data_IF_222372984738
#
_entry.id   IF_222372984738
#
_cell.length_a   1.000
_cell.length_b   1.000
_cell.length_c   1.000
_cell.angle_alpha   90.00
_cell.angle_beta   90.00
_cell.angle_gamma   90.00
#
_symmetry.space_group_name_H-M   'P 1'
#
loop_
_entity.id
_entity.type
_entity.pdbx_description
1 polymer ?
#
# COMPACT_ATOMS: atom_id res chain seq x y z
N UNK A 1 7.71 17.29 -35.67
CA UNK A 1 6.48 15.95 -34.72
C UNK A 1 7.16 15.43 -33.86
N UNK A 2 6.87 16.33 -32.47
CA UNK A 2 5.21 16.19 -32.28
C UNK A 2 4.76 17.39 -31.22
N UNK A 3 3.97 17.86 -31.71
CA UNK A 3 3.86 19.21 -30.43
C UNK A 3 2.25 18.68 -29.35
N UNK A 4 2.78 17.48 -29.20
CA UNK A 4 1.79 16.79 -28.17
C UNK A 4 2.70 17.06 -26.58
N UNK A 5 1.73 17.95 -26.23
CA UNK A 5 1.64 18.44 -24.16
C UNK A 5 2.32 17.08 -23.67
N UNK A 6 3.12 17.33 -22.54
CA UNK A 6 3.73 15.99 -21.96
C UNK A 6 2.56 15.29 -21.25
N UNK A 7 1.06 15.53 -21.01
CA UNK A 7 0.51 15.58 -20.38
C UNK A 7 -0.39 14.28 -21.53
N UNK A 8 -1.07 14.74 -22.89
CA UNK A 8 -1.34 14.26 -23.88
C UNK A 8 -0.65 12.67 -24.29
N UNK A 9 1.03 13.24 -24.37
CA UNK A 9 1.27 11.29 -24.63
C UNK A 9 1.41 10.69 -23.02
N UNK A 10 1.52 10.92 -22.23
CA UNK A 10 1.17 10.34 -21.10
C UNK A 10 -0.15 9.59 -20.99
N UNK A 11 -1.40 10.33 -21.56
CA UNK A 11 -2.46 9.86 -21.55
C UNK A 11 -2.27 8.46 -22.48
N UNK A 12 -1.98 9.34 -23.91
CA UNK A 12 -1.84 8.42 -24.82
C UNK A 12 -0.98 6.66 -24.54
N UNK A 13 0.38 6.73 -23.82
CA UNK A 13 0.45 5.68 -23.03
C UNK A 13 -0.70 4.92 -21.97
N UNK A 14 -1.29 5.64 -21.03
CA UNK A 14 -2.17 4.90 -20.05
C UNK A 14 -3.50 4.55 -20.80
N UNK A 15 -3.75 4.90 -21.69
CA UNK A 15 -5.40 4.80 -22.39
C UNK A 15 -5.39 3.18 -22.66
N UNK A 16 -4.73 2.69 -23.45
CA UNK A 16 -4.36 0.99 -23.89
C UNK A 16 -4.43 0.27 -22.81
N UNK A 17 -3.95 0.57 -21.59
CA UNK A 17 -3.94 -0.19 -20.56
C UNK A 17 -5.26 0.13 -19.66
N UNK A 18 -5.97 1.40 -19.56
CA UNK A 18 -6.90 1.20 -19.06
C UNK A 18 -8.25 0.73 -19.69
N UNK A 19 -7.81 0.82 -20.84
CA UNK A 19 -8.74 -0.27 -21.77
C UNK A 19 -8.82 -1.93 -21.43
N UNK A 20 -7.64 -1.61 -21.17
CA UNK A 20 -7.35 -3.77 -20.92
C UNK A 20 -7.72 -4.00 -19.91
N UNK A 21 -7.84 -2.66 -18.45
CA UNK A 21 -7.91 -3.42 -17.21
C UNK A 21 -9.23 -3.70 -16.94
N UNK A 22 -9.62 -4.82 -16.31
CA UNK A 22 -11.15 -5.55 -15.79
C UNK A 22 -11.72 -4.44 -15.20
N UNK A 23 -13.03 -4.05 -16.10
CA UNK A 23 -14.40 -3.25 -16.11
C UNK A 23 -14.87 -3.29 -14.17
N UNK A 24 -14.78 -4.76 -13.82
CA UNK A 24 -15.23 -5.30 -12.74
C UNK A 24 -14.21 -5.26 -11.55
N UNK A 25 -12.74 -4.18 -11.67
CA UNK A 25 -12.02 -4.00 -10.51
C UNK A 25 -12.87 -3.66 -8.84
N UNK A 26 -13.75 -2.54 -9.14
CA UNK A 26 -14.35 -2.35 -7.98
C UNK A 26 -15.22 -3.53 -7.04
N UNK A 27 -16.22 -4.34 -7.93
CA UNK A 27 -16.59 -5.19 -7.68
C UNK A 27 -15.72 -6.52 -6.82
N UNK A 28 -14.41 -6.67 -7.99
CA UNK A 28 -13.95 -7.75 -7.16
C UNK A 28 -13.25 -7.80 -6.04
N UNK A 29 -12.73 -6.30 -6.01
CA UNK A 29 -12.42 -5.43 -4.06
C UNK A 29 -13.40 -6.14 -3.62
N UNK A 30 -14.73 -5.54 -3.58
CA UNK A 30 -15.95 -5.55 -2.97
C UNK A 30 -15.91 -6.95 -2.58
N UNK A 31 -16.04 -8.15 -3.46
CA UNK A 31 -16.52 -9.15 -3.37
C UNK A 31 -15.28 -10.00 -2.34
N UNK A 32 -13.86 -9.58 -2.67
CA UNK A 32 -12.80 -9.83 -1.49
C UNK A 32 -13.27 -9.44 -0.29
N UNK A 33 -13.88 -8.07 -0.04
CA UNK A 33 -14.25 -7.96 0.83
C UNK A 33 -15.37 -8.18 2.02
N UNK A 34 -16.24 -8.75 1.43
CA UNK A 34 -17.28 -10.02 1.38
C UNK A 34 -16.96 -10.88 2.15
N UNK A 35 -15.97 -11.57 1.02
CA UNK A 35 -15.73 -13.19 1.45
C UNK A 35 -14.97 -13.43 2.76
N UNK A 36 -14.43 -12.03 3.13
CA UNK A 36 -13.08 -11.63 4.01
C UNK A 36 -14.13 -11.45 5.36
N UNK A 37 -15.43 -11.44 5.51
CA UNK A 37 -16.63 -10.75 6.79
C UNK A 37 -16.14 -9.33 6.84
N UNK A 38 -15.18 -8.26 5.68
CA UNK A 38 -14.49 -7.30 6.35
C UNK A 38 -16.13 -6.18 6.24
N UNK A 39 -17.17 -6.32 5.12
CA UNK A 39 -18.44 -5.28 4.69
C UNK A 39 -18.91 -5.61 6.20
N UNK A 40 -19.45 -6.51 6.85
CA UNK A 40 -20.06 -6.87 7.87
C UNK A 40 -19.37 -6.15 9.14
N UNK A 41 -18.05 -6.55 9.30
CA UNK A 41 -17.63 -5.73 10.32
C UNK A 41 -17.44 -4.50 10.33
N UNK A 42 -17.43 -3.74 9.50
CA UNK A 42 -17.35 -2.45 8.94
C UNK A 42 -18.83 -1.71 9.50
N UNK A 43 -19.60 -2.61 8.94
CA UNK A 43 -21.46 -2.38 9.48
C UNK A 43 -21.58 -2.24 10.65
N UNK A 44 -21.19 -3.50 11.57
CA UNK A 44 -21.18 -3.55 12.75
C UNK A 44 -20.10 -2.73 13.62
N UNK A 45 -19.55 -2.21 13.43
CA UNK A 45 -17.94 -1.26 13.98
C UNK A 45 -17.39 -2.54 14.64
N UNK A 46 -17.36 -3.54 14.23
CA UNK A 46 -16.41 -5.13 14.59
C UNK A 46 -15.00 -4.83 14.96
N UNK A 47 -14.22 -3.97 15.76
CA UNK A 47 -12.78 -4.10 15.69
C UNK A 47 -11.79 -5.18 15.89
N UNK A 48 -12.03 -6.23 16.64
CA UNK A 48 -11.22 -7.58 16.42
C UNK A 48 -11.77 -7.93 14.87
N UNK A 49 -12.43 -8.33 14.21
CA UNK A 49 -13.10 -8.16 12.88
C UNK A 49 -11.95 -7.70 11.91
N UNK A 50 -12.01 -6.53 12.12
CA UNK A 50 -11.04 -5.52 11.32
C UNK A 50 -9.88 -5.78 11.33
N UNK A 51 -8.81 -5.84 12.88
CA UNK A 51 -8.12 -6.04 13.41
C UNK A 51 -7.54 -6.99 12.92
N UNK A 52 -7.93 -8.17 12.58
CA UNK A 52 -7.40 -9.67 11.80
C UNK A 52 -7.54 -9.70 10.48
N UNK A 53 -8.31 -8.80 9.93
CA UNK A 53 -8.11 -8.32 8.46
C UNK A 53 -7.01 -7.78 8.27
N UNK A 54 -6.45 -6.52 9.36
CA UNK A 54 -5.58 -5.49 9.12
C UNK A 54 -4.12 -6.60 9.07
N UNK A 55 -4.05 -7.07 10.30
CA UNK A 55 -2.90 -8.04 10.53
C UNK A 55 -2.77 -9.36 9.09
N UNK A 56 -3.53 -9.96 8.76
CA UNK A 56 -3.44 -10.37 7.38
C UNK A 56 -3.02 -10.04 6.17
N UNK A 57 -3.87 -8.96 5.65
CA UNK A 57 -2.53 -7.98 4.84
C UNK A 57 -1.62 -7.53 5.07
N UNK A 58 -0.99 -7.33 6.81
CA UNK A 58 0.01 -6.90 6.72
C UNK A 58 1.39 -7.91 6.23
N UNK A 59 1.09 -9.68 6.59
CA UNK A 59 1.76 -10.24 6.25
C UNK A 59 2.32 -10.68 4.82
N UNK A 60 2.01 -9.74 3.83
CA UNK A 60 2.56 -9.59 2.62
C UNK A 60 3.30 -8.68 2.43
N UNK A 61 4.23 -7.81 3.74
CA UNK A 61 4.89 -7.21 3.66
C UNK A 61 6.78 -7.85 3.36
N UNK A 62 7.11 -7.14 2.14
CA UNK A 62 8.57 -7.83 1.94
C UNK A 62 9.05 -9.07 1.84
N UNK A 63 8.28 -10.01 0.81
CA UNK A 63 7.84 -10.90 0.34
C UNK A 63 6.35 -11.56 -0.54
N UNK A 64 6.62 -12.84 -1.77
CA UNK A 64 6.10 -12.85 -2.24
C UNK A 64 4.76 -13.19 -1.75
N UNK A 65 3.39 -12.86 -2.60
CA UNK A 65 2.28 -13.05 -1.81
C UNK A 65 1.70 -14.81 -2.08
N UNK A 66 3.12 -15.26 -2.89
CA UNK A 66 2.47 -17.01 -2.55
C UNK A 66 3.38 -17.01 -1.35
N UNK A 67 4.37 -16.40 -0.68
CA UNK A 67 5.26 -16.61 0.63
C UNK A 67 4.34 -16.83 1.42
N UNK A 68 3.87 -15.47 1.38
CA UNK A 68 3.05 -15.07 2.42
C UNK A 68 1.49 -16.07 2.82
N UNK A 69 1.20 -16.37 1.89
CA UNK A 69 -0.25 -16.57 1.73
C UNK A 69 0.42 -19.03 2.07
N UNK A 70 1.04 -19.62 1.84
CA UNK A 70 1.94 -20.26 2.49
C UNK A 70 2.39 -20.34 4.10
N UNK A 71 2.64 -19.34 4.38
CA UNK A 71 3.05 -19.33 5.56
C UNK A 71 2.07 -19.44 6.69
N UNK A 72 1.01 -17.82 6.26
CA UNK A 72 -0.23 -18.22 6.97
C UNK A 72 -1.30 -19.42 7.11
N UNK A 73 -1.63 -19.73 5.71
CA UNK A 73 -2.09 -21.64 6.17
C UNK A 73 -1.49 -22.31 6.44
N UNK A 74 0.11 -22.23 7.00
CA UNK A 74 0.61 -23.06 7.68
C UNK A 74 0.02 -22.90 9.31
N UNK A 75 0.60 -21.54 9.63
CA UNK A 75 1.12 -21.17 11.11
C UNK A 75 -0.06 -20.37 11.55
N UNK A 76 -1.56 -19.44 10.64
CA UNK A 76 -1.93 -18.79 11.03
C UNK A 76 -1.52 -17.62 11.24
N UNK A 77 -2.56 -16.68 12.24
CA UNK A 77 -1.86 -15.30 12.10
C UNK A 77 -2.29 -14.65 13.70
N UNK A 78 -1.47 -13.93 14.06
CA UNK A 78 -1.95 -13.17 15.67
C UNK A 78 -3.22 -12.74 15.53
N UNK A 79 -4.25 -13.44 16.57
CA UNK A 79 -5.46 -12.74 16.59
C UNK A 79 -5.80 -11.40 17.60
N UNK A 80 -6.72 -10.81 17.43
CA UNK A 80 -7.48 -9.81 18.90
C UNK A 80 -6.95 -11.21 19.76
N UNK A 81 -7.91 -11.63 19.65
CA UNK A 81 -8.65 -13.00 21.26
C UNK A 81 -6.98 -13.34 21.71
N UNK A 82 -6.10 -13.27 20.49
CA UNK A 82 -4.86 -13.98 21.49
C UNK A 82 -3.84 -12.68 22.20
N UNK A 83 -4.05 -11.45 21.57
CA UNK A 83 -3.44 -10.74 22.36
C UNK A 83 -4.49 -10.24 23.51
N UNK A 84 -5.27 -10.59 23.23
CA UNK A 84 -6.53 -9.71 24.38
C UNK A 84 -6.50 -10.20 25.57
N UNK A 85 -6.37 -11.96 25.18
CA UNK A 85 -6.01 -12.52 26.33
C UNK A 85 -4.93 -12.79 26.82
N UNK A 86 -3.29 -12.84 26.36
CA UNK A 86 -2.40 -11.92 26.59
C UNK A 86 -2.26 -11.09 27.60
N UNK A 87 -2.77 -10.01 27.34
CA UNK A 87 -2.47 -8.94 28.11
C UNK A 87 -3.85 -8.92 29.16
N UNK A 88 -4.42 -9.65 29.30
CA UNK A 88 -5.65 -9.92 30.55
C UNK A 88 -5.14 -10.81 31.54
N UNK A 89 -4.17 -11.98 31.02
CA UNK A 89 -3.19 -12.55 31.95
C UNK A 89 -2.35 -11.73 33.01
N UNK A 90 -2.22 -9.90 32.54
CA UNK A 90 -1.41 -9.23 33.31
C UNK A 90 0.18 -9.32 33.33
N UNK A 91 0.80 -9.56 32.18
CA UNK A 91 2.13 -8.83 31.96
C UNK A 91 2.47 -8.41 32.55
N UNK A 92 3.88 -9.20 33.85
CA UNK A 92 4.47 -7.61 34.29
C UNK A 92 5.24 -6.75 33.36
N UNK A 93 5.39 -6.63 32.25
CA UNK A 93 6.00 -5.73 31.18
C UNK A 93 5.35 -4.61 31.46
N UNK A 94 5.81 -3.56 31.47
CA UNK A 94 5.41 -2.30 31.48
C UNK A 94 4.82 -1.28 30.40
N UNK A 95 5.47 -1.97 29.48
CA UNK A 95 5.42 -1.53 27.99
C UNK A 95 4.26 -1.93 27.05
N UNK A 96 3.77 -3.28 28.01
CA UNK A 96 2.15 -4.03 27.33
C UNK A 96 0.97 -3.44 27.97
N UNK A 97 1.45 -2.27 28.88
CA UNK A 97 -0.15 -1.23 29.31
C UNK A 97 -0.98 -0.43 28.11
N UNK A 98 -0.07 -0.28 27.32
CA UNK A 98 -1.13 0.51 25.73
C UNK A 98 0.12 1.07 25.23
N UNK A 99 -0.77 1.68 23.85
CA UNK A 99 0.22 2.39 22.59
C UNK A 99 1.26 2.66 23.01
N UNK A 100 1.38 3.76 23.83
CA UNK A 100 2.73 4.96 23.84
C UNK A 100 3.65 4.12 24.56
N UNK A 101 3.17 3.56 25.91
CA UNK A 101 4.05 2.60 26.24
C UNK A 101 4.61 0.92 25.59
N UNK A 102 4.26 0.87 24.50
CA UNK A 102 4.54 -0.39 24.08
C UNK A 102 5.37 0.00 22.77
N UNK A 103 5.46 1.94 22.46
CA UNK A 103 6.77 2.36 21.52
C UNK A 103 8.18 1.62 22.07
N UNK A 104 9.34 1.48 20.85
CA UNK A 104 10.57 0.98 21.38
C UNK A 104 10.35 -0.09 22.13
N UNK A 105 9.49 -1.20 22.09
CA UNK A 105 9.59 -2.87 22.48
C UNK A 105 10.69 -3.02 22.26
N UNK A 106 10.96 -2.91 20.93
CA UNK A 106 12.50 -3.47 20.47
C UNK A 106 12.64 -5.28 20.63
N UNK A 107 11.33 -5.93 20.54
CA UNK A 107 11.41 -7.27 20.61
C UNK A 107 12.39 -8.20 19.28
N UNK A 108 13.05 -8.70 19.63
CA UNK A 108 13.96 -9.36 18.47
C UNK A 108 13.69 -11.12 18.57
N UNK A 109 12.83 -11.80 17.60
CA UNK A 109 12.74 -12.89 17.65
C UNK A 109 13.77 -14.04 17.32
N UNK A 110 14.60 -13.39 16.91
CA UNK A 110 15.97 -14.14 16.72
C UNK A 110 16.91 -14.41 17.46
N UNK A 111 16.85 -13.56 18.25
CA UNK A 111 17.82 -13.58 19.10
C UNK A 111 17.36 -13.22 20.70
N UNK A 112 15.99 -13.69 20.89
CA UNK A 112 14.43 -13.53 22.23
C UNK A 112 15.73 -12.21 23.02
N UNK A 113 15.49 -11.19 22.69
CA UNK A 113 16.10 -9.83 23.06
C UNK A 113 14.73 -8.75 22.71
N UNK A 114 14.84 -7.92 24.04
CA UNK A 114 14.07 -6.21 23.74
C UNK A 114 14.22 -5.67 24.71
N UNK A 115 14.06 -4.47 24.57
CA UNK A 115 14.25 -2.80 25.70
C UNK A 115 14.02 -3.72 27.07
N UNK A 116 13.43 -4.29 27.43
CA UNK A 116 13.10 -5.03 28.69
C UNK A 116 13.56 -6.46 28.86
N UNK A 117 14.56 -6.60 28.99
CA UNK A 117 15.19 -8.18 29.45
C UNK A 117 14.62 -8.86 30.53
N UNK A 118 14.48 -7.83 31.63
CA UNK A 118 14.24 -9.15 32.91
C UNK A 118 12.96 -9.45 32.47
N UNK A 119 11.55 -8.52 31.78
CA UNK A 119 10.60 -9.46 31.68
C UNK A 119 9.94 -10.23 30.53
N UNK A 120 11.26 -10.89 29.73
CA UNK A 120 10.88 -11.34 28.76
C UNK A 120 10.38 -12.88 29.29
N UNK A 121 10.86 -13.80 29.82
CA UNK A 121 10.41 -14.76 30.39
C UNK A 121 9.26 -15.38 30.36
N UNK A 122 8.18 -14.05 31.21
CA UNK A 122 7.04 -14.19 30.99
C UNK A 122 6.31 -12.69 29.60
N UNK A 123 6.42 -12.72 28.97
CA UNK A 123 6.00 -11.87 27.73
C UNK A 123 5.35 -12.86 27.03
N UNK A 124 4.59 -11.95 26.42
CA UNK A 124 3.93 -13.08 25.34
C UNK A 124 4.40 -12.88 23.90
N UNK A 125 4.98 -12.16 23.58
CA UNK A 125 5.71 -12.04 22.15
C UNK A 125 6.17 -12.97 21.71
N UNK A 126 6.88 -14.10 22.29
CA UNK A 126 7.48 -14.61 21.79
C UNK A 126 6.90 -16.04 21.71
N UNK A 127 5.62 -15.98 22.35
CA UNK A 127 4.40 -16.80 21.83
C UNK A 127 3.49 -16.95 20.46
N UNK A 128 3.62 -15.99 20.37
CA UNK A 128 2.77 -15.51 18.94
C UNK A 128 3.39 -16.24 17.83
N UNK A 129 2.26 -16.79 16.62
CA UNK A 129 3.21 -17.54 15.72
C UNK A 129 3.64 -16.18 14.48
N UNK A 130 4.50 -15.90 14.14
CA UNK A 130 4.91 -14.80 13.23
C UNK A 130 6.22 -15.17 12.71
N UNK A 131 5.99 -14.74 11.09
CA UNK A 131 7.37 -15.48 10.35
C UNK A 131 8.74 -13.84 10.81
N UNK A 132 8.18 -12.92 11.58
CA UNK A 132 9.35 -11.88 12.31
C UNK A 132 9.01 -11.35 13.67
N UNK A 133 9.56 -10.86 14.32
CA UNK A 133 9.48 -10.44 15.74
C UNK A 133 8.78 -8.50 15.42
N UNK A 134 8.98 -8.55 14.17
CA UNK A 134 8.55 -7.02 13.62
C UNK A 134 7.20 -6.99 13.65
N UNK A 135 6.39 -8.30 13.13
CA UNK A 135 4.92 -8.11 12.41
C UNK A 135 4.39 -8.78 14.11
N UNK A 136 4.84 -9.34 15.40
CA UNK A 136 3.75 -9.62 16.44
C UNK A 136 3.88 -7.84 16.92
N UNK A 137 5.41 -7.06 17.07
CA UNK A 137 5.38 -6.08 17.29
C UNK A 137 4.18 -5.04 16.74
N UNK A 138 3.86 -5.17 15.42
CA UNK A 138 2.90 -5.00 14.62
C UNK A 138 1.61 -4.99 15.20
N UNK A 139 1.48 -6.23 15.12
CA UNK A 139 -0.27 -6.80 15.49
C UNK A 139 -0.36 -6.26 17.11
N UNK A 140 0.74 -5.96 17.72
CA UNK A 140 0.27 -5.59 19.62
C UNK A 140 0.48 -4.16 19.26
N UNK A 141 1.09 -3.27 18.37
CA UNK A 141 0.81 -1.82 18.07
C UNK A 141 -0.33 -1.41 17.66
N UNK A 142 -0.98 -2.49 16.78
CA UNK A 142 -1.84 -2.04 16.26
C UNK A 142 -3.55 -2.45 17.34
N UNK A 143 -3.42 -3.33 17.84
CA UNK A 143 -4.34 -3.91 18.77
C UNK A 143 -4.28 -2.76 19.91
N UNK A 144 -2.94 -1.97 20.68
CA UNK A 144 -3.08 -0.87 21.28
C UNK A 144 -3.77 0.32 21.06
N UNK A 145 -3.48 0.78 19.69
CA UNK A 145 -3.96 1.77 18.45
C UNK A 145 -5.44 1.74 18.60
N UNK A 146 -5.96 0.53 18.08
CA UNK A 146 -7.17 0.27 18.34
C UNK A 146 -7.92 0.11 19.54
N UNK A 147 -7.58 0.05 20.75
CA UNK A 147 -7.90 -0.07 22.40
C UNK A 147 -8.08 1.55 22.87
N UNK A 148 -6.55 2.23 22.39
CA UNK A 148 -6.47 3.28 23.20
C UNK A 148 -6.75 5.01 22.30
N UNK A 149 -5.88 4.66 21.18
CA UNK A 149 -6.25 5.56 20.22
C UNK A 149 -7.54 5.95 19.82
N UNK A 150 -8.38 4.47 19.06
CA UNK A 150 -9.19 4.46 18.50
C UNK A 150 -11.00 3.98 19.54
N UNK A 151 -10.25 3.95 20.75
CA UNK A 151 -11.27 3.69 21.96
C UNK A 151 -12.16 2.09 21.45
N UNK A 152 -11.63 1.27 20.97
CA UNK A 152 -12.38 0.28 20.45
C UNK A 152 -13.76 0.48 19.45
N UNK A 153 -13.09 1.70 18.83
CA UNK A 153 -13.97 1.70 17.44
C UNK A 153 -13.12 2.26 16.26
N UNK A 154 -12.67 1.47 15.40
CA UNK A 154 -11.62 1.95 14.32
C UNK A 154 -12.84 2.63 13.34
N UNK A 155 -14.07 2.19 12.61
CA UNK A 155 -14.87 3.03 12.40
C UNK A 155 -14.80 3.98 12.27
N UNK A 156 -15.97 4.75 13.54
CA UNK A 156 -15.97 6.03 14.23
C UNK A 156 -14.71 6.79 14.04
N UNK A 157 -13.34 6.24 14.22
CA UNK A 157 -12.19 6.88 14.72
C UNK A 157 -12.28 7.16 13.06
N UNK A 158 -12.46 6.43 12.27
CA UNK A 158 -12.13 6.63 10.67
C UNK A 158 -12.73 8.06 10.09
N UNK A 159 -13.86 7.54 10.28
CA UNK A 159 -15.37 8.77 10.17
C UNK A 159 -15.05 9.99 10.74
N UNK A 160 -14.79 10.23 11.86
CA UNK A 160 -14.04 11.29 12.35
C UNK A 160 -12.88 11.96 11.99
N UNK A 161 -11.45 11.57 11.79
CA UNK A 161 -10.53 11.90 11.23
C UNK A 161 -10.73 12.39 9.56
N UNK A 162 -11.26 11.29 8.81
CA UNK A 162 -12.04 12.09 7.43
C UNK A 162 -12.92 13.20 7.33
N UNK A 163 -13.95 13.47 8.13
CA UNK A 163 -14.75 14.55 8.50
C UNK A 163 -13.62 15.71 8.95
N UNK A 164 -13.10 15.55 9.34
CA UNK A 164 -12.37 16.73 10.40
C UNK A 164 -11.13 17.19 9.41
N UNK A 165 -10.81 16.24 8.36
CA UNK A 165 -9.77 16.47 7.15
C UNK A 165 -10.24 17.20 5.83
N UNK A 166 -11.88 16.86 5.94
CA UNK A 166 -11.92 17.30 4.57
C UNK A 166 -12.03 18.97 4.18
N UNK A 167 -11.50 19.11 3.11
CA UNK A 167 -11.64 20.41 3.31
C UNK A 167 -12.58 20.50 1.80
N UNK A 168 -13.52 19.69 1.28
CA UNK A 168 -14.97 19.92 0.17
C UNK A 168 -14.51 19.75 -0.60
N UNK A 169 -15.35 18.94 -1.53
CA UNK A 169 -15.63 18.37 -2.97
C UNK A 169 -14.47 19.21 -3.52
N UNK A 170 -14.28 20.46 -3.71
CA UNK A 170 -14.42 21.00 -4.72
C UNK A 170 -12.41 21.05 -4.64
N UNK A 171 -11.83 20.96 -3.74
CA UNK A 171 -10.77 20.78 -3.63
C UNK A 171 -9.69 19.69 -4.43
N UNK A 172 -8.79 19.86 -5.14
CA UNK A 172 -7.93 19.31 -6.45
C UNK A 172 -6.99 17.79 -4.58
N UNK A 173 -6.87 18.57 -3.84
CA UNK A 173 -6.07 18.06 -3.20
C UNK A 173 -6.82 17.21 -1.65
N UNK A 174 -7.84 16.96 -1.89
CA UNK A 174 -9.51 16.82 -0.66
C UNK A 174 -8.81 15.01 -0.77
N UNK A 175 -8.32 14.38 -1.32
CA UNK A 175 -8.08 12.66 -0.93
C UNK A 175 -6.84 12.28 -0.48
N UNK A 176 -5.84 13.48 -0.72
CA UNK A 176 -4.63 13.72 -0.46
C UNK A 176 -4.50 13.79 1.04
N UNK A 177 -5.23 14.98 1.58
CA UNK A 177 -5.56 15.36 2.80
C UNK A 177 -5.93 14.84 3.83
N UNK A 178 -7.12 13.76 3.19
CA UNK A 178 -7.96 12.62 3.78
C UNK A 178 -6.90 12.04 4.23
N UNK A 179 -6.30 11.18 3.30
CA UNK A 179 -5.52 10.45 3.33
C UNK A 179 -4.43 10.50 4.11
N UNK A 180 -3.47 11.61 4.44
CA UNK A 180 -2.63 12.00 5.47
C UNK A 180 -2.91 11.84 6.81
N UNK A 181 -4.25 12.40 6.75
CA UNK A 181 -5.00 12.26 8.35
C UNK A 181 -4.89 10.66 8.69
N UNK A 182 -5.25 9.91 7.89
CA UNK A 182 -5.54 8.39 8.44
C UNK A 182 -4.33 7.96 8.92
N UNK A 183 -2.98 8.58 7.61
CA UNK A 183 -1.62 7.76 7.68
C UNK A 183 -0.93 7.70 8.10
N UNK A 184 -1.06 9.42 9.06
CA UNK A 184 0.14 9.89 9.76
C UNK A 184 0.16 9.56 11.34
N UNK A 185 -1.10 8.84 11.90
CA UNK A 185 -1.12 8.30 13.05
C UNK A 185 -1.10 6.70 13.21
N UNK A 186 -1.05 5.90 12.06
CA UNK A 186 -0.17 5.01 12.13
C UNK A 186 0.51 4.90 11.98
N UNK A 187 1.45 5.59 11.66
CA UNK A 187 3.02 5.88 11.54
C UNK A 187 3.52 5.14 12.74
N UNK A 188 2.92 5.42 14.32
CA UNK A 188 3.32 4.76 15.36
C UNK A 188 3.57 3.38 15.36
N UNK A 189 2.46 2.95 14.65
CA UNK A 189 2.54 1.26 14.74
C UNK A 189 4.35 0.97 14.06
N UNK A 190 4.89 0.29 14.96
CA UNK A 190 5.98 0.01 14.53
C UNK A 190 5.68 -1.32 13.76
N UNK A 191 7.12 -1.53 12.76
CA UNK A 191 6.59 -2.92 12.03
C UNK A 191 6.15 -2.65 10.63
N UNK A 192 5.60 -2.23 10.55
CA UNK A 192 4.25 -1.43 8.91
C UNK A 192 4.70 -0.24 8.44
N UNK A 193 5.08 -0.32 7.48
CA UNK A 193 5.35 0.72 6.40
C UNK A 193 4.39 1.54 6.00
N UNK A 194 4.21 3.13 5.53
CA UNK A 194 3.09 3.71 5.13
C UNK A 194 2.59 3.16 3.94
N UNK A 195 3.40 2.05 3.15
CA UNK A 195 2.93 1.73 1.50
C UNK A 195 1.78 0.94 2.18
N UNK A 196 2.52 -0.05 2.90
CA UNK A 196 1.44 -1.50 3.66
C UNK A 196 0.16 -0.81 4.21
N UNK A 197 0.23 0.52 5.01
CA UNK A 197 -0.92 0.61 5.10
C UNK A 197 -1.80 1.11 4.08
N UNK A 198 -1.48 2.58 3.68
CA UNK A 198 -1.78 2.91 2.27
C UNK A 198 -2.66 1.30 1.33
N UNK A 199 -1.90 0.73 1.31
CA UNK A 199 -2.74 -0.84 0.45
C UNK A 199 -3.99 -1.04 1.17
N UNK A 200 -3.22 -1.27 2.37
CA UNK A 200 -4.55 -2.43 3.83
C UNK A 200 -6.10 -1.65 3.58
N UNK A 201 -5.38 0.07 3.56
CA UNK A 201 -6.64 0.93 3.93
C UNK A 201 -7.13 1.17 2.64
N UNK A 202 -6.47 1.36 1.31
CA UNK A 202 -7.31 1.51 0.03
C UNK A 202 -8.28 0.76 -0.60
N UNK A 203 -8.59 -0.52 -0.08
CA UNK A 203 -9.30 -1.44 -0.41
C UNK A 203 -10.73 -1.54 0.63
N UNK A 204 -10.10 -1.44 1.96
CA UNK A 204 -11.51 -0.92 2.65
C UNK A 204 -12.18 0.19 2.56
N UNK A 205 -11.36 1.25 2.28
CA UNK A 205 -12.20 2.79 2.21
C UNK A 205 -13.20 2.48 0.75
N UNK A 206 -12.23 2.34 -0.57
CA UNK A 206 -12.89 1.99 -1.30
C UNK A 206 -14.06 1.09 -1.48
N UNK A 207 -14.01 0.17 -0.45
CA UNK A 207 -15.37 -0.82 -1.19
C UNK A 207 -15.76 -1.79 -0.15
N UNK A 208 -15.51 -1.09 1.20
CA UNK A 208 -16.30 -1.87 2.40
C UNK A 208 -18.02 -1.47 2.29
N UNK A 209 -17.91 -0.15 2.46
CA UNK A 209 -18.76 0.36 2.45
C UNK A 209 -19.05 1.54 1.68
N UNK A 210 -19.88 1.62 -0.01
CA UNK A 210 -19.57 2.54 -0.96
C UNK A 210 -20.61 3.53 -0.36
N UNK A 211 -21.94 4.06 0.80
CA UNK A 211 -22.74 4.56 0.63
C UNK A 211 -21.37 5.59 1.81
N UNK A 212 -20.46 5.29 2.33
CA UNK A 212 -19.30 6.43 2.83
C UNK A 212 -18.61 6.93 1.50
N UNK A 213 -18.93 8.25 1.28
CA UNK A 213 -18.42 9.42 0.19
C UNK A 213 -17.22 9.96 0.53
N UNK A 214 -16.84 10.26 2.18
CA UNK A 214 -15.27 10.19 2.32
C UNK A 214 -14.36 9.03 1.96
N UNK A 215 -14.88 8.09 2.79
CA UNK A 215 -14.29 6.57 2.38
C UNK A 215 -13.90 6.38 1.06
N UNK A 216 -14.64 6.44 0.48
CA UNK A 216 -14.71 5.79 -1.62
C UNK A 216 -13.91 7.12 -1.99
N UNK A 217 -14.27 8.44 -1.99
CA UNK A 217 -13.31 9.36 -2.32
C UNK A 217 -11.58 9.63 -1.88
N UNK A 218 -11.47 8.77 -0.48
CA UNK A 218 -9.94 8.77 0.30
C UNK A 218 -9.26 7.73 -0.31
N UNK A 219 -10.03 6.20 -0.48
CA UNK A 219 -9.55 4.96 -1.45
C UNK A 219 -9.19 5.19 -2.01
N UNK A 220 -9.96 5.83 -3.16
CA UNK A 220 -9.59 5.87 -4.67
C UNK A 220 -8.20 7.10 -5.08
N UNK A 221 -8.05 8.04 -3.98
CA UNK A 221 -6.98 8.74 -3.89
C UNK A 221 -5.47 8.26 -3.34
N UNK A 222 -5.61 6.86 -2.75
CA UNK A 222 -4.94 6.18 -1.81
C UNK A 222 -3.59 5.60 -2.85
N UNK A 223 -2.83 6.17 -3.80
CA UNK A 223 -2.08 5.91 -4.90
C UNK A 223 -0.59 5.44 -4.28
N UNK A 224 -0.14 4.42 -4.34
CA UNK A 224 1.04 3.41 -4.38
C UNK A 224 1.81 3.26 -5.16
N UNK A 225 3.02 3.63 -4.95
CA UNK A 225 4.36 3.41 -5.79
C UNK A 225 5.25 2.66 -5.22
N UNK A 226 5.06 1.61 -6.10
CA UNK A 226 5.99 0.56 -5.81
C UNK A 226 7.01 0.32 -6.97
N UNK A 227 8.28 -0.48 -7.02
CA UNK A 227 9.17 -0.89 -8.15
C UNK A 227 8.71 -0.47 -9.61
N UNK A 228 7.61 -1.64 -9.77
CA UNK A 228 6.78 -1.53 -11.14
C UNK A 228 6.71 -0.13 -11.93
N UNK A 229 6.17 0.41 -10.67
CA UNK A 229 5.51 1.68 -11.16
C UNK A 229 6.06 2.68 -11.84
N UNK A 230 6.74 3.14 -10.62
CA UNK A 230 8.38 4.31 -10.91
C UNK A 230 9.09 3.54 -11.91
N UNK A 231 9.39 2.28 -12.44
CA UNK A 231 10.01 1.89 -13.49
C UNK A 231 9.79 2.08 -14.44
N UNK A 232 7.88 1.51 -14.95
CA UNK A 232 7.54 1.82 -15.59
C UNK A 232 7.34 3.89 -16.71
N UNK A 233 7.00 4.32 -15.73
CA UNK A 233 6.96 5.90 -15.70
C UNK A 233 8.40 6.57 -16.04
N UNK A 234 9.35 5.56 -15.90
CA UNK A 234 11.08 5.87 -16.40
C UNK A 234 10.97 5.53 -17.51
N UNK A 235 10.78 4.16 -17.49
CA UNK A 235 10.99 3.71 -19.30
C UNK A 235 10.01 4.26 -20.23
N UNK A 236 8.49 4.58 -19.58
CA UNK A 236 8.09 5.17 -20.92
C UNK A 236 8.41 6.73 -21.21
N UNK A 237 9.17 7.15 -20.60
CA UNK A 237 9.70 8.44 -20.99
C UNK A 237 8.87 9.72 -19.87
N UNK A 238 8.01 9.27 -19.27
CA UNK A 238 7.17 10.10 -18.75
C UNK A 238 8.15 11.32 -17.74
N UNK A 239 8.15 10.11 -16.42
CA UNK A 239 9.10 11.24 -15.54
C UNK A 239 10.36 12.23 -16.45
N UNK A 240 10.50 11.88 -17.51
CA UNK A 240 11.28 12.63 -17.98
C UNK A 240 11.03 13.94 -18.90
N UNK A 241 9.86 13.72 -19.46
CA UNK A 241 8.84 14.26 -19.78
C UNK A 241 8.31 15.52 -18.82
N UNK A 242 8.37 15.00 -17.27
CA UNK A 242 7.41 16.00 -16.70
C UNK A 242 8.76 16.86 -15.88
N UNK A 243 10.05 16.32 -15.94
CA UNK A 243 11.36 16.93 -15.23
C UNK A 243 11.46 16.11 -13.69
N UNK A 244 10.66 14.93 -14.08
CA UNK A 244 10.30 14.43 -12.64
C UNK A 244 11.52 13.24 -12.60
N UNK A 245 12.50 13.49 -13.08
CA UNK A 245 13.37 12.30 -12.77
C UNK A 245 13.81 12.24 -11.93
N UNK A 246 13.95 11.19 -10.91
CA UNK A 246 14.19 10.66 -9.44
C UNK A 246 14.50 9.58 -8.75
N UNK A 247 15.61 9.10 -8.65
CA UNK A 247 15.56 7.57 -7.54
C UNK A 247 14.50 7.24 -6.74
N UNK A 248 13.98 5.68 -7.06
CA UNK A 248 12.75 5.39 -6.42
C UNK A 248 12.98 5.68 -4.98
N UNK A 249 11.98 5.85 -4.10
CA UNK A 249 11.54 6.13 -2.64
C UNK A 249 11.62 7.62 -2.79
N UNK A 250 11.52 8.72 -3.81
CA UNK A 250 11.04 10.09 -3.75
C UNK A 250 9.79 9.90 -4.76
N UNK A 251 9.09 8.54 -4.84
CA UNK A 251 8.10 8.75 -5.38
C UNK A 251 6.63 9.80 -5.03
N UNK A 252 6.81 10.20 -3.81
CA UNK A 252 5.42 11.04 -3.02
C UNK A 252 6.42 12.29 -2.62
N UNK A 253 7.39 12.61 -2.98
CA UNK A 253 7.40 14.05 -3.00
C UNK A 253 6.83 14.61 -4.31
N UNK A 254 6.77 16.09 -3.70
CA UNK A 254 5.97 16.88 -4.97
C UNK A 254 6.09 16.39 -6.06
N UNK A 255 5.54 16.47 -7.36
CA UNK A 255 5.86 16.50 -8.73
C UNK A 255 6.28 14.77 -8.94
N UNK A 256 6.13 14.07 -8.06
CA UNK A 256 6.67 12.64 -7.82
C UNK A 256 5.58 11.78 -8.28
N UNK A 257 6.18 10.85 -8.79
CA UNK A 257 5.53 9.56 -9.58
C UNK A 257 3.79 9.45 -9.10
N UNK A 258 3.44 9.55 -7.83
CA UNK A 258 2.35 9.94 -7.05
C UNK A 258 1.42 11.03 -7.59
N UNK A 259 2.09 12.17 -7.54
CA UNK A 259 1.59 13.08 -8.24
C UNK A 259 1.05 13.29 -9.84
N UNK A 260 1.77 12.84 -10.25
CA UNK A 260 1.27 12.55 -12.03
C UNK A 260 0.73 11.39 -11.96
N UNK A 261 0.42 10.22 -10.96
CA UNK A 261 -0.76 9.41 -11.22
C UNK A 261 -2.37 9.95 -11.48
N UNK A 262 -2.16 11.02 -10.27
CA UNK A 262 -3.24 11.73 -9.33
C UNK A 262 -3.34 12.68 -10.84
N UNK A 263 -2.67 13.56 -11.33
CA UNK A 263 -2.65 14.63 -12.64
C UNK A 263 -3.47 13.77 -13.54
N UNK A 264 -3.00 12.62 -14.12
CA UNK A 264 -3.29 11.97 -14.88
C UNK A 264 -5.11 11.01 -14.90
N UNK A 265 -4.91 11.16 -13.82
CA UNK A 265 -6.20 10.40 -13.26
C UNK A 265 -7.63 11.90 -13.17
N UNK A 266 -7.25 13.39 -13.26
CA UNK A 266 -7.85 14.11 -13.00
C UNK A 266 -8.24 14.39 -14.94
N UNK A 267 -7.37 13.81 -15.57
CA UNK A 267 -7.70 14.21 -17.10
C UNK A 267 -8.52 13.24 -17.54
N UNK A 268 -8.71 11.82 -17.14
CA UNK A 268 -9.53 10.50 -17.77
C UNK A 268 -10.62 10.39 -16.81
N UNK A 269 -12.02 10.63 -17.30
CA UNK A 269 -13.37 10.13 -16.69
C UNK A 269 -13.29 8.24 -16.89
N UNK A 270 -13.00 7.79 -15.50
CA UNK A 270 -12.98 6.45 -15.11
C UNK A 270 -14.10 5.95 -15.45
N UNK A 271 -15.08 6.88 -15.78
CA UNK A 271 -16.76 6.34 -16.03
C UNK A 271 -16.57 5.08 -17.57
N UNK A 272 -15.96 6.14 -18.29
CA UNK A 272 -15.15 5.51 -19.29
C UNK A 272 -15.53 3.86 -19.50
N UNK A 273 -15.04 3.81 -18.78
CA UNK A 273 -14.66 2.34 -18.37
C UNK A 273 -15.37 1.57 -17.67
N UNK A 274 -16.03 2.30 -16.41
CA UNK A 274 -17.03 1.31 -15.87
C UNK A 274 -17.80 2.48 -15.43
N UNK A 275 -19.15 2.80 -15.97
CA UNK A 275 -20.12 3.71 -14.97
C UNK A 275 -20.21 3.71 -13.55
N UNK A 276 -19.88 2.65 -12.84
CA UNK A 276 -20.19 2.93 -11.42
C UNK A 276 -18.71 3.14 -10.92
N UNK A 277 -17.24 3.65 -11.64
CA UNK A 277 -16.16 4.00 -11.24
C UNK A 277 -16.70 5.54 -10.70
N UNK A 278 -15.70 5.82 -9.93
CA UNK A 278 -15.49 7.65 -9.46
C UNK A 278 -15.08 7.84 -10.74
N UNK A 279 -15.43 9.72 -11.14
CA UNK A 279 -14.95 9.87 -12.23
C UNK A 279 -13.70 10.19 -12.60
N UNK A 280 -13.00 10.70 -11.25
CA UNK A 280 -11.13 10.49 -10.37
C UNK A 280 -10.98 9.43 -9.89
N UNK A 281 -10.18 8.33 -11.03
CA UNK A 281 -10.22 7.80 -10.02
C UNK A 281 -8.37 7.13 -10.24
N UNK A 282 -7.72 7.73 -9.53
CA UNK A 282 -6.36 7.43 -9.38
C UNK A 282 -5.94 6.06 -8.94
N UNK A 283 -6.33 5.18 -8.29
CA UNK A 283 -6.14 3.78 -7.80
C UNK A 283 -6.30 3.16 -8.56
N UNK A 284 -7.39 2.91 -9.72
CA UNK A 284 -7.57 2.50 -10.64
C UNK A 284 -6.94 2.72 -11.80
N UNK A 285 -6.06 3.90 -12.42
CA UNK A 285 -4.88 4.37 -13.18
C UNK A 285 -3.77 3.59 -13.13
N UNK A 286 -3.62 3.96 -11.50
CA UNK A 286 -2.20 2.95 -11.09
C UNK A 286 -2.35 1.34 -11.01
N UNK A 287 -3.60 1.05 -10.89
CA UNK A 287 -3.61 -0.80 -10.97
C UNK A 287 -3.58 -0.72 -12.53
N UNK A 288 -4.41 -0.47 -13.39
CA UNK A 288 -3.89 -0.62 -14.80
C UNK A 288 -2.97 -0.26 -15.28
N UNK A 289 -1.77 0.65 -15.10
CA UNK A 289 -0.41 0.60 -15.26
C UNK A 289 -0.02 -0.21 -14.85
N UNK A 290 0.10 -0.72 -13.18
CA UNK A 290 0.63 -1.48 -12.85
C UNK A 290 0.74 -3.10 -13.10
N UNK A 291 -0.51 -3.16 -13.77
CA UNK A 291 -0.46 -4.94 -14.56
C UNK A 291 0.16 -5.05 -15.56
N UNK A 292 0.33 -4.27 -16.00
CA UNK A 292 1.31 -4.36 -17.25
C UNK A 292 2.96 -5.04 -17.00
N UNK A 293 3.41 -4.30 -15.72
CA UNK A 293 4.40 -4.76 -15.41
C UNK A 293 4.85 -6.18 -14.40
N UNK A 294 3.40 -6.29 -13.28
CA UNK A 294 2.98 -7.31 -12.36
C UNK A 294 3.70 -8.62 -13.10
N UNK A 295 3.95 -9.55 -12.67
CA UNK A 295 4.16 -10.98 -12.79
C UNK A 295 3.52 -11.95 -12.45
N UNK A 296 2.03 -11.64 -11.84
CA UNK A 296 0.91 -11.99 -11.40
C UNK A 296 -0.06 -11.89 -12.47
N UNK A 297 -0.32 -10.62 -13.28
CA UNK A 297 -0.70 -9.69 -14.36
C UNK A 297 -0.10 -10.10 -15.81
N UNK A 298 -0.12 -8.95 -16.54
CA UNK A 298 0.48 -9.29 -18.15
C UNK A 298 2.17 -9.41 -17.84
N UNK A 299 2.74 -9.58 -17.08
CA UNK A 299 4.33 -9.62 -17.20
C UNK A 299 4.76 -9.34 -18.28
N UNK A 300 4.39 -8.08 -18.58
CA UNK A 300 5.15 -7.12 -20.13
C UNK A 300 6.63 -6.40 -19.84
N UNK A 301 5.89 -5.49 -19.11
CA UNK A 301 7.01 -4.34 -18.79
C UNK A 301 8.04 -4.38 -17.61
N UNK A 302 8.66 -5.56 -17.10
CA UNK A 302 9.30 -5.99 -15.92
C UNK A 302 10.41 -6.57 -16.24
N UNK A 303 11.74 -6.40 -15.27
CA UNK A 303 12.84 -6.71 -15.36
C UNK A 303 13.56 -8.43 -15.70
N UNK A 304 12.32 -9.03 -15.96
CA UNK A 304 12.02 -10.26 -16.28
C UNK A 304 11.80 -10.44 -17.87
N UNK A 305 11.34 -9.53 -18.48
CA UNK A 305 11.01 -9.58 -19.73
C UNK A 305 12.29 -8.46 -20.79
N UNK A 306 12.64 -7.42 -19.93
CA UNK A 306 13.66 -6.48 -20.65
C UNK A 306 14.70 -6.23 -20.04
N UNK A 307 15.31 -5.96 -20.95
CA UNK A 307 16.90 -5.66 -20.54
C UNK A 307 17.35 -4.42 -19.91
N UNK A 308 17.24 -4.00 -18.85
CA UNK A 308 17.26 -2.47 -18.13
C UNK A 308 18.30 -1.46 -18.65
N UNK A 309 19.09 -1.91 -19.51
CA UNK A 309 20.83 -1.75 -19.61
C UNK A 309 20.59 -1.18 -21.38
N UNK A 310 19.02 -1.01 -21.97
CA UNK A 310 18.69 -1.45 -23.04
C UNK A 310 17.66 -0.62 -23.55
N UNK A 311 17.35 0.21 -24.72
CA UNK A 311 16.50 0.53 -25.31
C UNK A 311 14.92 -0.59 -25.61
N UNK A 312 13.87 -0.81 -24.96
CA UNK A 312 12.96 -2.23 -24.98
C UNK A 312 12.76 -2.08 -26.46
N UNK A 313 12.87 -3.58 -26.90
CA UNK A 313 12.62 -3.92 -28.68
C UNK A 313 10.81 -4.45 -28.51
N UNK A 314 10.45 -4.54 -27.45
CA UNK A 314 9.07 -5.50 -27.20
C UNK A 314 7.98 -4.75 -28.30
N UNK A 315 7.90 -4.79 -29.50
CA UNK A 315 6.94 -4.28 -30.51
C UNK A 315 5.57 -4.60 -30.37
N UNK A 316 5.30 -5.47 -29.31
CA UNK A 316 3.86 -6.00 -29.53
C UNK A 316 3.48 -5.59 -27.79
N UNK A 317 4.14 -4.79 -27.29
CA UNK A 317 3.61 -3.81 -25.85
C UNK A 317 2.52 -3.02 -25.91
N UNK A 318 1.75 -2.87 -25.81
CA UNK A 318 0.35 -1.89 -26.38
C UNK A 318 0.55 -0.66 -25.77
N UNK A 319 1.91 -0.38 -25.47
CA UNK A 319 2.13 1.33 -25.07
C UNK A 319 3.38 1.35 -26.36
N UNK A 320 3.71 0.64 -26.85
CA UNK A 320 4.97 0.65 -27.78
C UNK A 320 5.30 1.68 -28.34
N UNK A 321 4.11 1.92 -29.33
CA UNK A 321 4.45 3.25 -29.94
C UNK A 321 4.60 4.92 -29.40
N UNK A 322 3.68 4.68 -28.37
CA UNK A 322 4.00 6.27 -27.42
C UNK A 322 4.94 5.92 -26.50
N UNK A 323 6.07 5.07 -25.99
CA UNK A 323 6.76 4.58 -25.36
C UNK A 323 8.24 5.23 -25.94
N UNK A 324 8.48 5.80 -25.22
CA UNK A 324 10.07 6.40 -25.43
C UNK A 324 11.07 5.53 -25.28
N UNK A 325 10.94 4.59 -24.31
CA UNK A 325 11.87 3.39 -24.12
C UNK A 325 13.02 3.46 -23.30
N UNK A 326 12.90 4.59 -22.54
CA UNK A 326 14.50 5.20 -21.85
C UNK A 326 14.90 3.35 -21.14
N UNK A 327 16.01 3.93 -21.14
CA UNK A 327 16.83 2.18 -20.05
C UNK A 327 16.93 3.06 -18.92
N UNK A 328 16.84 1.67 -18.01
CA UNK A 328 16.96 2.60 -16.55
C UNK A 328 18.56 2.57 -16.21
N UNK A 329 19.48 2.07 -17.05
CA UNK A 329 20.65 1.74 -16.76
C UNK A 329 21.53 2.40 -17.76
N UNK A 330 21.71 3.94 -17.78
CA UNK A 330 22.76 3.84 -18.69
C UNK A 330 23.70 3.50 -18.71
N UNK A 331 24.61 3.17 -19.40
CA UNK A 331 25.66 2.33 -19.84
C UNK A 331 27.06 3.10 -19.51
N UNK A 332 26.74 4.24 -19.52
CA UNK A 332 27.73 6.01 -19.31
C UNK A 332 27.95 6.36 -17.83
N UNK A 333 27.31 5.61 -16.69
CA UNK A 333 27.16 6.02 -15.15
C UNK A 333 27.55 5.17 -14.22
N UNK A 334 29.19 5.26 -13.96
CA UNK A 334 29.81 4.32 -13.25
C UNK A 334 29.18 4.01 -11.76
N UNK A 335 28.55 2.70 -11.66
CA UNK A 335 27.35 2.49 -10.53
C UNK A 335 28.58 2.36 -9.08
N UNK A 336 28.53 3.89 -8.28
CA UNK A 336 28.85 4.15 -7.57
C UNK A 336 27.70 2.87 -6.23
N UNK A 337 27.06 1.78 -6.31
CA UNK A 337 26.88 1.09 -5.50
C UNK A 337 27.21 -0.60 -5.67
N UNK A 338 28.75 -0.92 -5.93
CA UNK A 338 28.61 -2.57 -5.69
C UNK A 338 29.16 -2.61 -4.37
N UNK A 339 28.27 -2.71 -3.03
CA UNK A 339 28.99 -2.89 -1.51
C UNK A 339 29.31 -4.71 -1.71
N UNK A 340 31.03 -4.77 -1.39
CA UNK A 340 31.20 -5.61 -1.81
C UNK A 340 30.78 -7.05 -0.56
N UNK A 341 30.50 -8.29 -0.94
CA UNK A 341 30.03 -8.80 0.13
C UNK A 341 30.65 -9.08 1.24
N UNK A 342 30.09 -9.50 2.65
CA UNK A 342 31.06 -9.71 3.54
C UNK A 342 32.08 -10.98 3.55
N UNK A 343 33.20 -11.19 3.39
CA UNK A 343 34.28 -12.09 3.65
C UNK A 343 33.42 -12.93 4.79
N UNK A 344 33.97 -14.22 5.12
CA UNK A 344 33.43 -15.06 5.78
C UNK A 344 33.84 -15.41 7.31
#
# INVERSE_FOLDING_TARGET
>A
MDGLSSWDRFEAIARPLLSAAPGDYLASIQQNLVRDGVVSAVAYRDAPALFDHLVGVSQFQGISDRNAAAFTSKHGIVSWDDIAASIQAGPSCSRLRGFWSFDRCGYRKATATCMEPRHIVGCPLPEHPARKGSLIQAAYALFFFLRDVCAGDLVGWIDQRLAEADPGRGASDRAVRMGAALLDPLRGITGIGSKVWSMALADLLLAADLNRERWVATGAGMVVIDTLLHNHLHRTGTLRRFMAEHPYGRCYAPAGCADLIRGLAQRIDAREFNPDFPACFPRFVQFAIWRLASSAELNICNGLRIDDRARCENTTCPVFQDCDRVALHDHMTPSSSRGAPPAL
#
